data_IF_981350274402
#
_entry.id   IF_981350274402
#
_cell.length_a   1.000
_cell.length_b   1.000
_cell.length_c   1.000
_cell.angle_alpha   90.00
_cell.angle_beta   90.00
_cell.angle_gamma   90.00
#
_symmetry.space_group_name_H-M   'P 1'
#
loop_
_entity.id
_entity.type
_entity.pdbx_description
1 polymer ?
#
# COMPACT_ATOMS: atom_id res chain seq x y z
N UNK A 1 -31.62 8.95 -4.84
CA UNK A 1 -31.05 9.42 -6.12
C UNK A 1 -30.03 8.91 -6.85
N UNK A 2 -30.16 9.25 -8.06
CA UNK A 2 -29.30 8.56 -9.37
C UNK A 2 -28.06 9.36 -9.66
N UNK A 3 -26.91 9.21 -9.14
CA UNK A 3 -25.17 9.76 -9.87
C UNK A 3 -25.54 10.06 -11.33
N UNK A 4 -24.56 10.97 -11.52
CA UNK A 4 -24.32 11.89 -13.11
C UNK A 4 -24.10 10.90 -13.69
N UNK A 5 -23.75 11.00 -15.31
CA UNK A 5 -23.05 10.34 -15.77
C UNK A 5 -21.90 10.62 -15.91
N UNK A 6 -21.77 11.80 -15.38
CA UNK A 6 -20.41 12.03 -15.08
C UNK A 6 -19.39 11.34 -14.28
N UNK A 7 -20.29 11.12 -12.77
CA UNK A 7 -20.02 10.44 -11.03
C UNK A 7 -19.50 8.82 -11.76
N UNK A 8 -20.47 8.19 -13.09
CA UNK A 8 -20.32 7.22 -13.57
C UNK A 8 -19.09 6.99 -14.25
N UNK A 9 -18.73 7.60 -15.05
CA UNK A 9 -16.96 7.94 -15.65
C UNK A 9 -15.72 7.92 -15.07
N UNK A 10 -16.39 8.65 -13.93
CA UNK A 10 -15.30 8.88 -12.99
C UNK A 10 -15.15 7.72 -12.06
N UNK A 11 -15.85 6.65 -11.44
CA UNK A 11 -15.92 5.66 -10.89
C UNK A 11 -15.37 4.72 -12.44
N UNK A 12 -15.55 4.45 -13.55
CA UNK A 12 -15.16 3.48 -14.44
C UNK A 12 -12.85 4.27 -14.29
N UNK A 13 -13.45 5.13 -14.33
CA UNK A 13 -11.74 5.56 -14.35
C UNK A 13 -10.95 4.99 -13.10
N UNK A 14 -11.70 5.17 -12.03
CA UNK A 14 -11.02 4.75 -10.28
C UNK A 14 -11.14 3.16 -10.68
N UNK A 15 -11.76 1.99 -11.38
CA UNK A 15 -11.76 1.49 -11.24
C UNK A 15 -10.73 0.69 -12.25
N UNK A 16 -10.74 1.07 -13.30
CA UNK A 16 -9.26 0.81 -14.24
C UNK A 16 -8.12 1.18 -13.25
N UNK A 17 -8.29 2.73 -12.72
CA UNK A 17 -6.59 2.93 -11.91
C UNK A 17 -6.46 1.88 -10.82
N UNK A 18 -7.61 1.16 -10.03
CA UNK A 18 -7.16 0.20 -9.31
C UNK A 18 -6.45 -1.43 -9.70
N UNK A 19 -7.03 -1.19 -10.99
CA UNK A 19 -6.37 -2.62 -12.00
C UNK A 19 -5.22 -2.33 -12.01
N UNK A 20 -4.71 -0.86 -12.61
CA UNK A 20 -3.66 -0.84 -13.08
C UNK A 20 -2.39 -1.16 -11.61
N UNK A 21 -3.45 -0.69 -10.60
CA UNK A 21 -2.33 -0.63 -9.75
C UNK A 21 -1.84 -2.09 -8.57
N UNK A 22 -2.45 -3.24 -9.14
CA UNK A 22 -2.58 -3.90 -9.13
C UNK A 22 -1.02 -4.90 -9.89
N UNK A 23 -0.64 -3.98 -10.99
CA UNK A 23 0.57 -4.61 -11.76
C UNK A 23 1.70 -3.60 -11.34
N UNK A 24 1.34 -2.56 -10.53
CA UNK A 24 2.48 -1.92 -10.70
C UNK A 24 3.23 -1.94 -8.90
N UNK A 25 4.45 -1.18 -8.44
CA UNK A 25 4.83 -1.41 -7.00
C UNK A 25 4.06 -0.44 -5.70
N UNK A 26 3.85 -0.77 -4.86
CA UNK A 26 3.23 -0.21 -4.09
C UNK A 26 3.77 0.52 -2.88
N UNK A 27 5.05 0.17 -2.54
CA UNK A 27 5.47 0.54 -1.48
C UNK A 27 7.32 0.04 -1.68
N UNK A 28 8.33 0.69 -1.14
CA UNK A 28 9.91 0.21 -1.14
C UNK A 28 10.38 0.88 -0.01
N UNK A 29 11.30 0.12 0.22
CA UNK A 29 12.69 0.17 1.22
C UNK A 29 14.01 0.17 0.54
N UNK A 30 14.85 1.24 0.90
CA UNK A 30 16.17 1.43 0.41
C UNK A 30 17.13 1.22 1.56
N UNK A 31 18.18 0.56 1.44
CA UNK A 31 18.74 -0.02 2.58
C UNK A 31 20.40 0.57 2.07
N UNK A 32 20.74 1.41 2.47
CA UNK A 32 22.21 2.12 2.41
C UNK A 32 23.17 1.61 3.63
N UNK A 33 23.81 0.94 2.97
CA UNK A 33 25.66 0.50 4.11
C UNK A 33 27.01 0.89 3.63
N UNK A 34 27.63 0.97 4.27
CA UNK A 34 29.13 0.44 4.37
C UNK A 34 29.53 0.36 2.83
N UNK A 35 29.20 -1.20 2.51
CA UNK A 35 29.30 -1.53 1.80
C UNK A 35 28.86 -1.97 0.67
N UNK A 36 27.39 -0.92 0.50
CA UNK A 36 26.87 -1.25 -0.09
C UNK A 36 26.13 0.64 -0.42
N UNK A 37 26.97 1.25 -0.72
CA UNK A 37 27.01 2.92 -1.16
C UNK A 37 25.85 3.46 -2.21
N UNK A 38 25.04 2.52 -3.34
CA UNK A 38 24.60 2.77 -4.40
C UNK A 38 23.12 2.54 -3.53
N UNK A 39 22.87 1.28 -2.90
CA UNK A 39 22.08 1.06 -1.49
C UNK A 39 21.40 -0.14 -2.40
N UNK A 40 20.57 -1.07 -1.35
CA UNK A 40 19.76 -2.13 -1.68
C UNK A 40 18.58 -1.99 -1.61
N UNK A 41 17.19 -2.29 -2.51
CA UNK A 41 16.45 -2.11 -3.06
C UNK A 41 15.58 -3.40 -2.41
N UNK A 42 14.10 -3.33 -1.56
CA UNK A 42 13.42 -3.96 -1.20
C UNK A 42 11.81 -3.07 -2.06
N UNK A 43 11.35 -4.20 -2.94
CA UNK A 43 9.99 -3.76 -3.48
C UNK A 43 9.40 -4.41 -3.85
N UNK A 44 7.89 -4.04 -2.74
CA UNK A 44 7.18 -4.78 -2.60
C UNK A 44 5.37 -4.21 -3.75
N UNK A 45 5.00 -5.03 -4.66
CA UNK A 45 3.98 -5.42 -5.66
C UNK A 45 2.89 -5.95 -4.34
N UNK A 46 1.45 -5.83 -4.77
CA UNK A 46 0.12 -6.54 -3.69
C UNK A 46 0.60 -7.96 -4.23
N UNK A 47 1.09 -8.50 -5.31
CA UNK A 47 1.28 -10.19 -5.06
C UNK A 47 2.46 -10.71 -4.99
N UNK A 48 4.08 -10.06 -4.68
CA UNK A 48 5.26 -10.41 -5.03
C UNK A 48 5.91 -9.34 -3.89
N UNK A 49 7.20 -9.77 -4.02
CA UNK A 49 8.55 -8.99 -3.48
C UNK A 49 9.67 -8.99 -4.72
N UNK A 50 10.56 -8.55 -4.98
CA UNK A 50 11.40 -8.17 -5.40
C UNK A 50 12.30 -7.10 -5.34
N UNK A 51 13.59 -7.02 -5.51
CA UNK A 51 15.16 -6.31 -5.23
C UNK A 51 16.08 -7.34 -5.00
N UNK A 52 17.07 -6.97 -4.22
CA UNK A 52 17.93 -7.50 -3.38
C UNK A 52 17.99 -8.41 -2.21
N UNK A 53 17.24 -9.08 -1.75
CA UNK A 53 16.38 -9.61 -0.64
C UNK A 53 17.87 -10.65 -0.41
N UNK A 54 18.18 -11.37 -0.54
CA UNK A 54 19.13 -12.79 -0.41
C UNK A 54 20.24 -11.36 0.12
N UNK A 55 20.98 -10.51 -0.06
CA UNK A 55 21.98 -9.60 0.58
C UNK A 55 21.53 -8.89 1.55
N UNK A 56 19.94 -8.68 1.31
CA UNK A 56 19.59 -7.86 2.46
C UNK A 56 19.88 -8.76 3.91
N UNK A 57 19.11 -10.26 3.31
CA UNK A 57 18.61 -11.08 4.12
C UNK A 57 20.04 -11.70 4.78
N UNK A 58 21.00 -11.40 4.35
CA UNK A 58 22.48 -11.70 4.56
C UNK A 58 22.89 -10.67 5.60
N UNK A 59 22.70 -9.60 5.64
CA UNK A 59 22.58 -8.10 6.59
C UNK A 59 21.74 -8.43 7.46
N UNK A 60 20.70 -8.59 7.71
CA UNK A 60 19.43 -9.04 8.61
C UNK A 60 19.82 -10.21 9.81
N UNK A 61 20.82 -10.95 9.49
CA UNK A 61 21.35 -12.34 10.04
C UNK A 61 22.16 -12.10 11.01
N UNK A 62 22.74 -10.76 10.86
CA UNK A 62 23.90 -10.33 11.69
C UNK A 62 23.34 -9.20 12.33
N UNK A 63 22.06 -8.77 12.53
CA UNK A 63 21.15 -8.04 13.51
C UNK A 63 20.53 -8.65 13.81
N UNK A 64 19.94 -9.74 14.00
CA UNK A 64 19.04 -10.99 14.15
C UNK A 64 17.67 -10.52 13.56
N UNK A 65 17.19 -9.42 12.24
CA UNK A 65 16.45 -9.39 11.97
C UNK A 65 15.86 -11.03 11.09
N UNK A 66 14.53 -11.07 10.81
CA UNK A 66 13.93 -11.97 10.36
C UNK A 66 14.09 -11.82 8.88
N UNK A 67 14.19 -12.88 8.04
CA UNK A 67 14.57 -12.52 6.44
C UNK A 67 13.27 -12.12 5.72
N UNK A 68 13.40 -11.49 5.20
CA UNK A 68 12.49 -11.20 3.93
C UNK A 68 12.37 -12.18 3.04
N UNK A 69 11.17 -12.40 2.88
CA UNK A 69 10.00 -13.87 1.96
C UNK A 69 9.42 -13.03 1.49
N UNK A 70 8.62 -14.20 0.48
CA UNK A 70 7.06 -13.58 0.10
C UNK A 70 6.41 -14.81 0.94
N UNK A 71 6.97 -15.74 1.33
CA UNK A 71 6.27 -16.47 2.25
C UNK A 71 6.00 -15.82 3.77
N UNK A 72 6.59 -15.10 4.02
CA UNK A 72 6.10 -14.39 5.33
C UNK A 72 4.97 -13.06 5.42
N UNK A 73 4.35 -13.02 4.53
CA UNK A 73 3.51 -12.52 3.75
C UNK A 73 2.31 -12.98 3.15
N UNK A 74 1.93 -13.71 3.68
CA UNK A 74 0.41 -14.17 3.38
C UNK A 74 -0.76 -13.45 2.70
N UNK A 75 0.01 -11.79 3.00
CA UNK A 75 -1.73 -10.98 2.50
C UNK A 75 -1.34 -10.86 0.92
N UNK A 76 0.15 -10.97 0.29
CA UNK A 76 0.56 -11.12 -1.11
C UNK A 76 -0.32 -11.99 -1.86
N UNK A 77 -0.97 -13.29 -1.17
CA UNK A 77 -1.66 -14.38 -1.87
C UNK A 77 -2.95 -13.85 -2.31
N UNK A 78 -3.87 -12.98 -1.37
CA UNK A 78 -5.04 -12.63 -1.72
C UNK A 78 -5.30 -11.15 -2.42
N UNK A 79 -3.89 -10.15 -1.69
CA UNK A 79 -4.45 -8.51 -2.31
C UNK A 79 -5.08 -8.33 -3.58
N UNK A 80 -4.33 -9.10 -4.43
CA UNK A 80 -4.58 -8.82 -5.70
C UNK A 80 -6.31 -9.59 -6.13
N UNK A 81 -6.49 -10.09 -5.68
CA UNK A 81 -7.88 -10.70 -5.58
C UNK A 81 -9.26 -9.48 -4.66
N UNK A 82 -8.45 -9.21 -3.81
CA UNK A 82 -9.30 -8.04 -3.06
C UNK A 82 -9.30 -6.79 -3.78
N UNK A 83 -8.23 -6.43 -4.62
CA UNK A 83 -8.48 -5.23 -4.99
C UNK A 83 -9.24 -5.32 -6.63
N UNK A 84 -8.88 -6.54 -7.21
CA UNK A 84 -9.87 -6.56 -8.31
C UNK A 84 -11.12 -6.88 -7.86
N UNK A 85 -11.69 -7.41 -6.99
CA UNK A 85 -13.53 -6.87 -5.47
C UNK A 85 -13.81 -5.79 -5.81
N UNK A 86 -12.40 -4.84 -5.35
CA UNK A 86 -12.79 -3.37 -5.19
C UNK A 86 -12.95 -2.71 -6.45
N UNK A 87 -12.45 -2.75 -7.55
CA UNK A 87 -12.54 -2.30 -8.57
C UNK A 87 -13.93 -2.79 -9.38
N UNK A 88 -14.31 -4.13 -9.36
CA UNK A 88 -15.42 -4.26 -9.58
C UNK A 88 -16.30 -3.79 -8.69
N UNK A 89 -16.55 -3.91 -7.78
CA UNK A 89 -17.35 -3.27 -6.53
C UNK A 89 -17.73 -1.44 -6.97
N UNK A 90 -16.58 -1.05 -7.58
CA UNK A 90 -16.29 0.42 -8.44
C UNK A 90 -17.46 0.56 -9.34
N UNK A 91 -16.95 -0.19 -10.39
CA UNK A 91 -17.66 -0.20 -11.67
C UNK A 91 -18.96 -0.92 -11.29
N UNK A 92 -19.56 -1.41 -10.63
CA UNK A 92 -21.03 -1.77 -10.17
C UNK A 92 -21.43 -1.07 -9.43
N UNK A 93 -21.15 -0.10 -8.36
CA UNK A 93 -21.57 1.16 -7.98
C UNK A 93 -22.00 2.48 -9.22
N UNK A 94 -20.90 2.47 -10.41
CA UNK A 94 -21.28 4.07 -11.46
C UNK A 94 -22.39 3.33 -12.08
N UNK A 95 -22.45 1.35 -12.26
CA UNK A 95 -23.29 1.26 -13.55
C UNK A 95 -25.22 1.12 -12.43
N UNK A 96 -24.85 0.67 -11.50
CA UNK A 96 -26.13 0.93 -10.63
C UNK A 96 -26.60 2.78 -10.02
N UNK A 97 -25.37 3.58 -10.50
CA UNK A 97 -25.94 5.09 -10.28
C UNK A 97 -26.53 5.28 -8.50
N UNK A 98 -26.13 4.02 -7.57
CA UNK A 98 -26.80 4.78 -6.48
C UNK A 98 -25.82 5.61 -5.16
N UNK A 99 -26.69 6.33 -5.09
CA UNK A 99 -25.68 7.25 -3.89
C UNK A 99 -25.68 6.61 -2.42
N UNK A 100 -26.40 5.62 -2.36
CA UNK A 100 -26.10 5.40 -0.82
C UNK A 100 -24.76 4.08 -0.77
N UNK A 101 -24.99 2.91 -2.20
CA UNK A 101 -23.80 2.51 -2.43
C UNK A 101 -22.44 3.49 -2.58
N UNK A 102 -22.45 4.26 -3.01
CA UNK A 102 -21.13 5.37 -3.42
C UNK A 102 -20.62 5.49 -1.46
N UNK A 103 -21.55 5.80 -1.30
CA UNK A 103 -20.87 6.01 0.90
C UNK A 103 -20.80 4.42 1.37
N UNK A 104 -20.86 3.77 0.96
CA UNK A 104 -20.57 2.29 1.55
C UNK A 104 -19.28 1.61 0.79
N UNK A 105 -19.00 2.24 -0.88
CA UNK A 105 -17.88 1.89 -1.30
C UNK A 105 -16.83 2.92 -0.59
N UNK A 106 -16.84 4.05 -0.53
CA UNK A 106 -16.37 5.10 0.42
C UNK A 106 -15.49 4.78 1.81
N UNK A 107 -16.67 4.20 2.24
CA UNK A 107 -16.21 3.29 3.40
C UNK A 107 -15.34 2.02 3.95
N UNK A 108 -15.96 1.15 3.03
CA UNK A 108 -15.02 -0.12 2.22
C UNK A 108 -13.46 0.71 1.87
N UNK A 109 -13.33 1.25 1.15
CA UNK A 109 -12.37 2.01 0.86
C UNK A 109 -10.77 2.35 1.43
N UNK A 110 -11.98 3.41 2.65
CA UNK A 110 -11.03 3.75 3.97
C UNK A 110 -10.73 2.96 4.63
N UNK A 111 -11.56 2.15 5.15
CA UNK A 111 -10.74 0.78 5.87
C UNK A 111 -9.95 -0.21 5.40
N UNK A 112 -9.87 -0.39 4.06
CA UNK A 112 -9.03 -0.97 3.72
C UNK A 112 -8.12 -0.42 3.54
N UNK A 113 -7.57 0.78 2.89
CA UNK A 113 -6.70 1.66 3.18
C UNK A 113 -6.03 1.90 4.63
N UNK A 114 -6.54 2.20 5.60
CA UNK A 114 -6.18 2.06 7.32
C UNK A 114 -6.08 0.72 7.32
N UNK A 115 -6.36 -0.57 6.70
CA UNK A 115 -5.82 -2.02 7.31
C UNK A 115 -4.70 -2.29 6.90
N UNK A 116 -4.14 -1.75 5.56
CA UNK A 116 -3.14 -2.13 4.57
C UNK A 116 -1.94 -0.95 5.55
N UNK A 117 -2.14 -0.21 5.63
CA UNK A 117 -1.05 1.36 6.30
C UNK A 117 -1.24 0.17 8.10
N UNK A 118 -1.84 -0.09 8.85
CA UNK A 118 -1.58 -0.93 9.70
C UNK A 118 -1.14 -2.03 9.33
N UNK A 119 -1.03 -2.88 8.61
CA UNK A 119 -0.41 -3.93 8.46
C UNK A 119 0.99 -3.87 7.97
N UNK A 120 1.12 -2.98 7.19
CA UNK A 120 3.03 -2.40 6.68
C UNK A 120 3.34 -2.23 8.16
N UNK A 121 2.93 -1.82 8.93
CA UNK A 121 3.11 -0.70 10.25
C UNK A 121 3.93 -2.10 11.01
N UNK A 122 2.57 -2.99 11.21
CA UNK A 122 2.57 -4.51 12.16
C UNK A 122 3.92 -4.81 11.65
N UNK A 123 4.41 -5.12 10.42
CA UNK A 123 5.11 -6.27 10.13
C UNK A 123 6.65 -5.33 10.45
N UNK A 124 6.66 -4.04 10.04
CA UNK A 124 7.94 -3.25 9.65
C UNK A 124 8.32 -3.34 11.46
N UNK A 125 7.14 -3.55 12.30
CA UNK A 125 7.52 -3.63 14.40
C UNK A 125 7.72 -4.71 14.43
N UNK A 126 7.49 -5.88 13.93
CA UNK A 126 7.40 -7.35 13.94
C UNK A 126 9.08 -7.16 13.77
N UNK A 127 9.66 -7.23 12.17
CA UNK A 127 10.96 -7.16 11.96
C UNK A 127 11.54 -6.63 12.61
N UNK A 128 11.68 -5.17 13.46
CA UNK A 128 12.24 -4.30 14.14
C UNK A 128 12.45 -4.58 15.34
N UNK A 129 11.69 -5.56 16.53
CA UNK A 129 11.47 -5.58 17.52
C UNK A 129 11.44 -7.13 18.33
N UNK A 130 11.44 -7.95 17.33
CA UNK A 130 11.34 -9.71 17.51
C UNK A 130 13.35 -9.93 16.58
N UNK A 131 14.05 -9.19 17.53
CA UNK A 131 15.37 -9.73 17.10
C UNK A 131 15.85 -10.75 17.70
N UNK A 132 16.78 -11.84 17.20
CA UNK A 132 17.48 -12.73 17.48
C UNK A 132 18.05 -12.44 18.74
N UNK A 133 18.17 -12.85 19.82
CA UNK A 133 18.90 -12.91 20.92
C UNK A 133 20.52 -13.15 21.06
N UNK A 134 20.17 -14.04 20.15
CA UNK A 134 21.97 -14.91 19.51
C UNK A 134 22.45 -14.30 18.35
N UNK A 135 21.90 -13.10 17.80
CA UNK A 135 22.71 -12.01 16.40
C UNK A 135 24.29 -11.63 17.02
N UNK A 136 25.46 -12.02 16.01
CA UNK A 136 26.52 -11.61 16.24
C UNK A 136 26.34 -9.90 17.09
N UNK A 137 25.63 -9.55 16.46
CA UNK A 137 25.31 -7.43 16.75
C UNK A 137 24.46 -7.53 16.96
N UNK A 138 24.32 -7.11 18.53
CA UNK A 138 22.80 -6.77 19.49
C UNK A 138 22.40 -5.30 19.56
N UNK A 139 21.71 -5.13 18.67
CA UNK A 139 20.40 -4.18 18.27
C UNK A 139 19.48 -3.85 19.48
N UNK A 140 19.51 -2.54 19.49
CA UNK A 140 18.26 -2.28 20.46
C UNK A 140 16.81 -2.45 19.51
N UNK A 141 15.68 -2.50 20.17
CA UNK A 141 14.22 -2.53 18.92
C UNK A 141 14.49 -1.47 18.66
N UNK A 142 13.93 -1.41 17.26
CA UNK A 142 13.65 -0.08 16.74
C UNK A 142 12.25 -0.77 16.09
N UNK A 143 11.41 0.52 15.33
CA UNK A 143 10.35 0.25 14.33
C UNK A 143 11.30 1.13 13.14
N UNK A 144 11.29 0.91 11.75
CA UNK A 144 11.17 2.13 10.49
C UNK A 144 10.16 2.43 10.46
N UNK A 145 9.63 3.71 9.72
CA UNK A 145 8.94 4.29 9.23
C UNK A 145 8.19 3.70 8.21
N UNK A 146 7.14 3.89 8.26
CA UNK A 146 6.22 3.26 6.63
C UNK A 146 6.74 4.25 5.64
N UNK A 147 7.00 5.88 5.94
CA UNK A 147 7.39 6.61 5.14
C UNK A 147 8.56 7.48 5.58
N UNK A 148 9.74 7.77 4.86
CA UNK A 148 10.76 8.73 5.89
C UNK A 148 12.46 7.60 5.84
N UNK A 149 13.36 8.38 7.05
CA UNK A 149 14.59 7.89 6.39
C UNK A 149 14.28 7.58 8.22
N UNK A 150 14.86 6.00 8.23
CA UNK A 150 15.88 5.57 9.68
C UNK A 150 17.21 5.22 9.58
N UNK A 151 17.90 5.56 10.61
CA UNK A 151 19.13 5.39 10.83
C UNK A 151 19.60 4.14 11.77
N UNK A 152 19.80 2.96 11.25
CA UNK A 152 20.22 1.46 12.22
C UNK A 152 21.80 1.65 12.46
N UNK A 153 22.28 2.04 13.29
CA UNK A 153 23.94 1.83 13.76
C UNK A 153 24.57 2.45 12.35
N UNK A 154 25.14 2.15 11.60
CA UNK A 154 25.67 2.27 10.40
C UNK A 154 25.13 2.04 9.20
N UNK A 155 23.52 1.42 9.06
CA UNK A 155 22.77 1.47 8.21
C UNK A 155 21.91 2.41 7.82
N UNK A 156 21.41 3.25 7.20
CA UNK A 156 20.55 3.91 6.72
C UNK A 156 19.50 3.39 5.57
N UNK A 157 18.13 3.34 6.20
CA UNK A 157 16.70 2.79 5.32
C UNK A 157 16.35 4.01 5.41
N UNK A 158 15.51 3.40 3.69
CA UNK A 158 14.68 4.97 3.24
C UNK A 158 13.52 4.26 2.87
N UNK A 159 12.23 4.46 3.16
CA UNK A 159 11.19 3.78 2.83
C UNK A 159 10.14 4.90 2.27
N UNK A 160 9.29 4.43 1.32
CA UNK A 160 8.34 5.02 0.26
C UNK A 160 7.27 4.57 -0.26
N UNK A 161 6.56 5.18 -0.55
CA UNK A 161 5.80 5.01 -1.36
C UNK A 161 5.81 4.64 -3.29
N UNK A 162 5.08 4.44 -3.81
CA UNK A 162 5.44 3.90 -5.78
C UNK A 162 4.36 3.92 -6.32
N UNK A 163 4.57 3.91 -7.73
CA UNK A 163 3.50 4.50 -8.46
C UNK A 163 2.24 3.77 -8.25
N UNK A 164 2.00 2.82 -7.46
CA UNK A 164 1.00 1.71 -7.75
C UNK A 164 0.06 2.11 -6.18
N UNK A 165 0.85 3.02 -4.91
CA UNK A 165 -0.43 3.50 -4.13
C UNK A 165 -0.60 4.72 -4.61
N UNK A 166 0.36 5.40 -5.46
CA UNK A 166 -0.40 6.61 -6.25
C UNK A 166 -1.68 6.98 -6.78
N UNK A 167 -1.42 5.32 -7.72
CA UNK A 167 -2.83 4.74 -8.49
C UNK A 167 -3.78 4.76 -8.01
N UNK A 168 -4.01 3.98 -6.73
CA UNK A 168 -4.85 3.67 -5.89
C UNK A 168 -5.34 4.87 -5.40
N UNK A 169 -4.48 5.98 -4.37
CA UNK A 169 -4.74 7.45 -3.96
C UNK A 169 -5.63 8.08 -5.08
N UNK A 170 -5.00 8.22 -6.50
CA UNK A 170 -6.00 8.91 -7.61
C UNK A 170 -7.12 8.49 -7.59
N UNK A 171 -7.33 6.75 -8.01
CA UNK A 171 -8.71 6.21 -7.87
C UNK A 171 -9.49 6.71 -6.46
N UNK A 172 -9.16 6.81 -5.33
CA UNK A 172 -10.00 7.69 -4.32
C UNK A 172 -10.28 8.93 -4.11
N UNK A 173 -9.78 9.57 -4.96
CA UNK A 173 -10.02 11.24 -4.97
C UNK A 173 -10.92 10.96 -5.92
N UNK A 174 -10.75 9.95 -7.12
CA UNK A 174 -11.80 10.45 -8.12
C UNK A 174 -13.14 10.16 -7.73
N UNK A 175 -13.42 8.76 -6.83
CA UNK A 175 -14.72 8.03 -6.24
C UNK A 175 -14.94 9.71 -5.22
N UNK A 176 -13.99 10.20 -4.66
CA UNK A 176 -15.15 11.73 -3.75
C UNK A 176 -15.34 12.42 -4.50
N UNK A 177 -14.86 13.03 -6.06
CA UNK A 177 -15.21 13.83 -6.54
C UNK A 177 -16.38 13.38 -7.47
N UNK A 178 -16.47 11.97 -7.39
CA UNK A 178 -17.84 11.71 -7.97
C UNK A 178 -18.84 11.99 -7.13
N UNK A 179 -18.56 12.08 -5.42
CA UNK A 179 -19.44 12.37 -4.84
C UNK A 179 -19.53 13.56 -4.45
N UNK A 180 -18.95 14.63 -4.17
CA UNK A 180 -18.66 16.10 -4.11
C UNK A 180 -19.36 16.55 -5.58
N UNK A 181 -19.52 16.07 -6.65
CA UNK A 181 -19.97 16.76 -7.77
C UNK A 181 -21.63 16.70 -7.45
N UNK A 182 -21.88 15.12 -7.28
CA UNK A 182 -22.83 14.43 -7.25
C UNK A 182 -23.81 15.32 -6.12
N UNK A 183 -23.63 15.98 -4.84
CA UNK A 183 -23.94 16.53 -3.71
C UNK A 183 -23.93 18.47 -4.31
N UNK A 184 -23.23 18.80 -5.30
CA UNK A 184 -23.47 20.23 -5.79
C UNK A 184 -25.14 20.17 -6.30
N UNK A 185 -24.65 19.35 -7.43
CA UNK A 185 -25.78 19.17 -8.42
C UNK A 185 -27.52 19.12 -7.82
N UNK A 186 -27.07 18.15 -6.75
CA UNK A 186 -28.89 18.12 -5.81
C UNK A 186 -29.05 19.22 -5.32
N UNK A 187 -28.21 20.00 -5.40
CA UNK A 187 -28.51 21.52 -4.25
C UNK A 187 -28.75 22.55 -5.66
N UNK A 188 -28.78 22.95 -6.08
CA UNK A 188 -29.10 23.75 -6.94
C UNK A 188 -30.89 23.38 -7.38
N UNK A 189 -31.63 24.49 -6.41
CA UNK A 189 -33.00 24.48 -6.76
C UNK A 189 -33.38 25.21 -8.50
N UNK A 190 -34.44 23.81 -8.68
CA UNK A 190 -35.05 24.64 -9.84
C UNK A 190 -35.79 25.91 -10.27
#
# INVERSE_FOLDING_TARGET
MKLTRLSTIMLSLGAVLIIISIFLPWWGMKFYAPQYPEGLDIIVYPYKMTGQLDIINGLNHYIGMKNFSEESFPELKFLPYLLAGMALLTLIVGVLRNRTFLYVLIIIFIMGGGLGLYDIHRWLADYGTNLDPTAPIKMKPFVPPIIGTNKIANFTTISYFTYGSYLLGLSFLLILFALWRDRKQNKKPE
#
